data_IF_933201899007
#
_entry.id   IF_933201899007
#
_cell.length_a   1.000
_cell.length_b   1.000
_cell.length_c   1.000
_cell.angle_alpha   90.00
_cell.angle_beta   90.00
_cell.angle_gamma   90.00
#
_symmetry.space_group_name_H-M   'P 1'
#
loop_
_entity.id
_entity.type
_entity.pdbx_description
1 polymer ?
#
# COMPACT_ATOMS: atom_id res chain seq x y z
N UNK A 1 -9.76 -34.70 -28.88
CA UNK A 1 -9.76 -33.81 -27.18
C UNK A 1 -8.50 -34.04 -26.25
N UNK A 2 -7.90 -35.76 -26.06
CA UNK A 2 -7.27 -36.57 -25.58
C UNK A 2 -5.70 -35.47 -25.42
N UNK A 3 -5.20 -35.06 -27.35
CA UNK A 3 -3.99 -34.32 -27.36
C UNK A 3 -3.93 -33.02 -26.99
N UNK A 4 -4.86 -32.20 -27.16
CA UNK A 4 -4.88 -30.78 -26.80
C UNK A 4 -5.17 -30.60 -25.20
N UNK A 5 -5.88 -31.63 -24.46
CA UNK A 5 -5.54 -31.44 -22.81
C UNK A 5 -4.63 -31.87 -22.45
N UNK A 6 -3.31 -32.47 -23.25
CA UNK A 6 -2.06 -33.26 -22.75
C UNK A 6 -1.21 -32.36 -22.78
N UNK A 7 -1.38 -31.32 -24.09
CA UNK A 7 -0.43 -30.34 -24.63
C UNK A 7 -0.52 -29.15 -23.49
N UNK A 8 -1.93 -28.68 -23.10
CA UNK A 8 -2.05 -28.13 -22.52
C UNK A 8 -1.69 -28.39 -20.76
N UNK A 9 -1.70 -29.68 -20.75
CA UNK A 9 -1.05 -30.08 -19.36
C UNK A 9 0.09 -29.60 -19.31
N UNK A 10 0.57 -30.05 -20.41
CA UNK A 10 2.34 -29.82 -20.69
C UNK A 10 3.06 -28.08 -20.23
N UNK A 11 2.25 -27.78 -21.69
CA UNK A 11 2.24 -26.05 -21.01
C UNK A 11 2.14 -25.13 -19.69
N UNK A 12 1.36 -26.15 -18.77
CA UNK A 12 0.78 -25.93 -17.52
C UNK A 12 1.93 -26.12 -16.73
N UNK A 13 2.68 -27.72 -17.02
CA UNK A 13 4.06 -27.91 -15.86
C UNK A 13 5.00 -27.14 -16.77
N UNK A 14 5.47 -26.96 -17.50
CA UNK A 14 6.56 -26.04 -18.30
C UNK A 14 6.48 -24.06 -17.38
N UNK A 15 5.47 -23.91 -17.86
CA UNK A 15 5.54 -22.35 -16.95
C UNK A 15 5.50 -22.72 -15.99
N UNK A 16 4.74 -23.61 -14.71
CA UNK A 16 4.69 -23.79 -13.64
C UNK A 16 6.37 -24.17 -12.99
N UNK A 17 7.05 -25.15 -13.40
CA UNK A 17 8.20 -25.78 -13.32
C UNK A 17 9.19 -24.81 -12.45
N UNK A 18 9.30 -23.46 -13.53
CA UNK A 18 10.31 -22.97 -12.77
C UNK A 18 9.99 -21.54 -11.54
N UNK A 19 8.51 -21.72 -11.18
CA UNK A 19 7.89 -21.19 -10.01
C UNK A 19 8.52 -22.17 -9.35
N UNK A 20 8.23 -23.52 -9.26
CA UNK A 20 8.41 -24.78 -8.19
C UNK A 20 9.79 -24.48 -7.79
N UNK A 21 10.69 -24.51 -8.68
CA UNK A 21 11.88 -24.88 -9.10
C UNK A 21 12.60 -23.19 -8.23
N UNK A 22 12.45 -22.02 -8.34
CA UNK A 22 12.76 -20.95 -7.48
C UNK A 22 11.84 -20.96 -6.76
N UNK A 23 11.17 -22.25 -5.72
CA UNK A 23 10.35 -22.12 -4.58
C UNK A 23 11.01 -23.18 -3.71
N UNK A 24 11.91 -23.97 -4.89
CA UNK A 24 12.45 -25.36 -3.89
C UNK A 24 13.97 -24.56 -3.37
N UNK A 25 14.52 -23.62 -4.40
CA UNK A 25 16.07 -23.09 -3.93
C UNK A 25 15.25 -21.97 -2.98
N UNK A 26 14.26 -21.43 -2.43
CA UNK A 26 14.38 -20.27 -1.49
C UNK A 26 13.86 -19.37 -1.91
N UNK A 27 14.33 -19.07 -3.21
CA UNK A 27 14.78 -18.01 -4.35
C UNK A 27 13.64 -17.03 -4.45
N UNK A 28 12.24 -17.81 -4.18
CA UNK A 28 11.25 -16.93 -5.04
C UNK A 28 10.96 -15.90 -3.93
N UNK A 29 10.81 -16.45 -2.79
CA UNK A 29 10.49 -14.92 -2.19
C UNK A 29 11.09 -13.44 -2.48
N UNK A 30 12.63 -14.37 -2.73
CA UNK A 30 13.73 -13.12 -3.43
C UNK A 30 13.24 -12.14 -5.02
N UNK A 31 12.71 -12.97 -5.59
CA UNK A 31 12.59 -12.74 -6.74
C UNK A 31 11.12 -12.05 -6.85
N UNK A 32 10.24 -12.70 -6.26
CA UNK A 32 8.58 -11.91 -5.96
C UNK A 32 8.59 -10.51 -5.33
N UNK A 33 9.78 -10.28 -3.91
CA UNK A 33 10.01 -8.60 -3.53
C UNK A 33 10.58 -7.78 -4.76
N UNK A 34 11.44 -8.52 -5.36
CA UNK A 34 12.06 -7.43 -6.23
C UNK A 34 11.61 -7.20 -7.63
N UNK A 35 10.81 -7.93 -8.40
CA UNK A 35 10.55 -8.26 -9.62
C UNK A 35 9.14 -7.45 -9.42
N UNK A 36 8.10 -7.94 -7.95
CA UNK A 36 6.63 -7.32 -7.61
C UNK A 36 6.30 -5.83 -8.29
N UNK A 37 7.74 -5.22 -7.27
CA UNK A 37 7.99 -3.62 -7.39
C UNK A 37 7.35 -3.03 -8.66
N UNK A 38 8.56 -3.19 -10.22
CA UNK A 38 8.45 -3.30 -10.94
C UNK A 38 6.83 -3.33 -11.92
N UNK A 39 6.63 -4.90 -11.65
CA UNK A 39 5.04 -4.93 -12.20
C UNK A 39 4.19 -4.50 -11.91
N UNK A 40 4.07 -4.10 -10.26
CA UNK A 40 3.30 -3.26 -9.79
C UNK A 40 3.26 -1.83 -10.59
N UNK A 41 4.30 -1.62 -10.36
CA UNK A 41 4.35 -0.04 -11.09
C UNK A 41 3.77 0.13 -12.37
N UNK A 42 4.18 -1.04 -13.22
CA UNK A 42 3.80 -1.10 -14.45
C UNK A 42 2.08 -1.12 -14.13
N UNK A 43 1.43 -1.65 -14.32
CA UNK A 43 -0.02 -2.35 -13.32
C UNK A 43 -1.18 -1.14 -12.18
N UNK A 44 0.10 -0.51 -11.90
CA UNK A 44 -1.00 0.51 -11.24
C UNK A 44 -0.76 1.72 -11.86
N UNK A 45 0.10 2.15 -12.03
CA UNK A 45 -0.15 3.37 -13.32
C UNK A 45 -1.33 3.53 -14.07
N UNK A 46 -1.85 2.35 -14.74
CA UNK A 46 -3.31 2.61 -15.18
C UNK A 46 -4.52 2.59 -14.44
N UNK A 47 -4.06 1.41 -13.16
CA UNK A 47 -5.40 1.40 -12.26
C UNK A 47 -5.45 3.23 -11.53
N UNK A 48 -4.21 3.36 -11.28
CA UNK A 48 -3.88 4.98 -10.19
C UNK A 48 -4.21 6.15 -11.17
N UNK A 49 -4.28 5.99 -12.84
CA UNK A 49 -4.64 6.91 -13.37
C UNK A 49 -6.22 6.93 -13.62
N UNK A 50 -7.15 5.18 -13.72
CA UNK A 50 -8.17 5.45 -13.71
C UNK A 50 -9.17 6.21 -12.35
N UNK A 51 -8.13 5.81 -11.11
CA UNK A 51 -9.01 6.29 -9.94
C UNK A 51 -8.38 7.50 -9.51
N UNK A 52 -7.94 8.21 -10.36
CA UNK A 52 -7.64 9.70 -10.03
C UNK A 52 -8.59 10.55 -9.27
N UNK A 53 -9.46 10.22 -10.25
CA UNK A 53 -10.82 11.26 -9.64
C UNK A 53 -11.44 10.89 -8.26
N UNK A 54 -11.52 9.50 -8.15
CA UNK A 54 -12.35 8.77 -6.89
C UNK A 54 -11.30 9.17 -5.80
N UNK A 55 -10.18 9.01 -6.03
CA UNK A 55 -9.15 9.21 -5.17
C UNK A 55 -9.06 11.17 -4.74
N UNK A 56 -8.86 11.77 -5.76
CA UNK A 56 -9.29 13.19 -5.35
C UNK A 56 -10.44 13.50 -4.38
N UNK A 57 -11.47 13.25 -5.16
CA UNK A 57 -12.93 12.98 -4.11
C UNK A 57 -12.65 12.22 -2.51
N UNK A 58 -12.33 10.96 -2.60
CA UNK A 58 -11.68 10.57 -0.80
C UNK A 58 -10.84 11.66 0.31
N UNK A 59 -10.02 12.09 -0.57
CA UNK A 59 -8.87 12.47 0.20
C UNK A 59 -9.41 14.23 -0.11
N UNK A 60 -10.42 14.65 -0.74
CA UNK A 60 -10.64 16.21 -0.71
C UNK A 60 -10.92 16.95 0.61
N UNK A 61 -11.13 16.05 1.83
CA UNK A 61 -12.02 16.38 3.22
C UNK A 61 -10.72 16.23 4.28
N UNK A 62 -9.20 15.75 3.79
CA UNK A 62 -8.39 15.02 4.68
C UNK A 62 -7.89 16.59 5.51
N UNK A 63 -7.86 17.50 5.09
CA UNK A 63 -7.71 19.13 5.78
C UNK A 63 -8.77 19.31 6.96
N UNK A 64 -9.93 18.79 7.05
CA UNK A 64 -10.92 18.69 7.99
C UNK A 64 -10.37 18.36 9.15
N UNK A 65 -9.58 16.65 9.03
CA UNK A 65 -9.54 15.86 9.91
C UNK A 65 -7.81 16.62 10.88
N UNK A 66 -7.54 17.69 10.43
CA UNK A 66 -6.05 18.07 10.89
C UNK A 66 -6.44 18.56 12.49
N UNK A 67 -5.16 18.23 13.39
CA UNK A 67 -5.87 18.22 14.98
C UNK A 67 -5.37 19.93 15.17
N UNK A 68 -5.28 20.66 16.47
CA UNK A 68 -5.72 21.95 16.38
C UNK A 68 -4.96 22.44 16.17
N UNK A 69 -3.47 22.18 15.94
CA UNK A 69 -1.97 22.34 15.47
C UNK A 69 -2.00 23.13 13.78
N UNK A 70 -2.95 22.78 13.13
CA UNK A 70 -3.52 22.69 11.89
C UNK A 70 -3.35 22.12 10.98
N UNK A 71 -1.99 20.93 11.36
CA UNK A 71 -1.02 20.41 10.25
C UNK A 71 -1.69 18.89 10.91
N UNK A 72 -2.13 18.30 9.46
CA UNK A 72 -2.61 16.83 9.40
C UNK A 72 -1.40 15.98 9.47
N UNK A 73 -1.49 14.99 10.46
CA UNK A 73 -0.30 13.82 10.53
C UNK A 73 -1.21 12.57 9.95
N UNK A 74 -0.25 12.04 8.67
CA UNK A 74 -1.01 11.08 7.89
C UNK A 74 -0.16 9.92 7.76
N UNK A 75 -0.85 8.64 8.28
CA UNK A 75 0.01 7.37 8.13
C UNK A 75 -0.48 6.84 6.89
N UNK A 76 0.37 6.39 5.89
CA UNK A 76 -0.12 6.06 4.77
C UNK A 76 0.59 4.49 4.76
N UNK A 77 -0.55 2.92 4.80
CA UNK A 77 0.11 2.17 5.02
C UNK A 77 -0.08 1.10 3.58
N UNK A 78 0.93 0.88 3.79
CA UNK A 78 0.97 0.11 2.27
C UNK A 78 1.34 0.74 0.64
N UNK A 79 1.75 1.99 1.24
CA UNK A 79 2.45 2.97 0.72
C UNK A 79 3.12 2.57 -1.00
N UNK A 80 3.59 1.61 -1.02
CA UNK A 80 4.18 1.07 -2.41
C UNK A 80 4.70 2.46 -2.78
N UNK A 81 4.58 2.43 -4.34
CA UNK A 81 5.66 3.43 -4.90
C UNK A 81 4.88 5.20 -4.39
N UNK A 82 4.37 5.33 -3.26
CA UNK A 82 3.75 6.36 -3.30
C UNK A 82 2.47 7.13 -4.02
N UNK A 83 1.88 6.53 -5.00
CA UNK A 83 1.05 6.93 -5.65
C UNK A 83 -0.46 7.93 -5.39
N UNK A 84 -0.73 7.87 -3.90
CA UNK A 84 -1.44 8.80 -3.39
C UNK A 84 -1.01 10.33 -3.01
N UNK A 85 0.17 10.44 -2.89
CA UNK A 85 1.10 11.81 -2.55
C UNK A 85 0.37 13.10 -3.09
N UNK A 86 0.38 13.03 -4.46
CA UNK A 86 -0.40 13.63 -5.17
C UNK A 86 -1.99 14.78 -5.13
N UNK A 87 -1.99 13.82 -3.96
CA UNK A 87 -4.07 14.09 -3.65
C UNK A 87 -3.70 14.45 -2.12
N UNK A 88 -2.92 14.34 -1.35
CA UNK A 88 -2.78 15.02 -0.38
C UNK A 88 -2.76 16.50 0.09
N UNK A 89 -3.45 16.97 0.90
CA UNK A 89 -3.44 18.51 1.24
C UNK A 89 -1.87 19.12 1.51
N UNK A 90 -1.24 20.29 0.94
CA UNK A 90 -0.19 21.16 1.49
C UNK A 90 0.26 20.99 2.94
N UNK A 91 1.47 21.11 2.97
CA UNK A 91 2.14 20.82 4.16
C UNK A 91 1.60 19.79 5.39
N UNK A 92 1.02 18.31 4.66
CA UNK A 92 0.27 17.42 5.59
C UNK A 92 2.21 16.63 6.42
N UNK A 93 2.22 15.92 7.31
CA UNK A 93 3.15 15.11 7.56
C UNK A 93 2.88 13.58 7.15
N UNK A 94 3.65 12.94 6.56
CA UNK A 94 3.24 11.75 6.39
C UNK A 94 4.50 10.39 6.20
N UNK A 95 3.66 9.87 7.19
CA UNK A 95 4.83 8.65 7.48
C UNK A 95 4.60 7.41 6.76
N UNK A 96 5.14 7.11 6.23
CA UNK A 96 4.72 5.65 5.31
C UNK A 96 4.99 4.33 6.07
N UNK A 97 4.22 3.09 5.62
CA UNK A 97 4.59 1.52 6.35
C UNK A 97 4.68 1.02 4.90
N UNK A 98 5.59 0.09 4.77
CA UNK A 98 5.12 -1.07 3.92
C UNK A 98 6.24 -2.15 4.10
N UNK A 99 5.64 -3.44 3.93
CA UNK A 99 6.51 -4.86 4.56
C UNK A 99 7.98 -5.05 3.46
N UNK A 100 7.82 -4.22 2.30
CA UNK A 100 8.92 -4.45 1.00
C UNK A 100 9.99 -3.08 1.07
N UNK A 101 10.84 -3.44 1.54
CA UNK A 101 12.24 -2.08 1.53
C UNK A 101 12.43 -1.83 0.03
N UNK A 102 12.11 -2.76 -0.97
CA UNK A 102 12.38 -1.95 -2.64
C UNK A 102 11.87 -1.14 -2.77
N UNK A 103 10.71 -0.51 -2.37
CA UNK A 103 9.60 0.70 -2.75
C UNK A 103 10.38 1.60 -2.52
N UNK A 104 11.10 1.85 -1.24
CA UNK A 104 12.11 3.30 -0.78
C UNK A 104 12.49 4.09 -1.94
N UNK A 105 13.01 3.26 -2.36
CA UNK A 105 13.67 4.17 -3.79
C UNK A 105 12.64 5.03 -4.58
N UNK A 106 11.64 4.39 -4.99
CA UNK A 106 10.04 4.83 -5.67
C UNK A 106 9.59 5.95 -4.86
N UNK A 107 9.14 5.64 -3.25
CA UNK A 107 8.87 5.97 -2.82
C UNK A 107 9.46 7.67 -2.22
N UNK A 108 10.99 7.79 -2.03
CA UNK A 108 11.56 9.15 -2.25
C UNK A 108 11.91 10.03 -3.55
N UNK A 109 11.60 9.15 -5.02
CA UNK A 109 11.31 9.74 -6.40
C UNK A 109 9.42 10.25 -6.07
N UNK A 110 9.03 9.80 -5.28
CA UNK A 110 7.69 10.02 -5.47
C UNK A 110 7.02 11.53 -4.62
N UNK A 111 8.33 11.40 -3.38
CA UNK A 111 8.44 12.70 -2.42
C UNK A 111 9.40 13.73 -2.96
N UNK A 112 10.32 13.43 -4.23
CA UNK A 112 10.65 14.54 -4.56
C UNK A 112 9.74 15.40 -5.69
N UNK A 113 8.48 14.41 -6.20
CA UNK A 113 8.06 15.10 -7.37
C UNK A 113 6.54 15.98 -6.49
N UNK A 114 6.08 15.76 -5.17
CA UNK A 114 5.40 16.09 -4.05
C UNK A 114 5.99 16.83 -3.14
N UNK A 115 6.22 18.03 -3.01
CA UNK A 115 7.50 19.21 -2.23
C UNK A 115 6.20 19.52 -1.40
N UNK A 116 4.92 19.65 -1.96
CA UNK A 116 4.19 20.16 -0.87
C UNK A 116 4.06 19.28 0.53
N UNK A 117 4.49 18.13 0.35
CA UNK A 117 4.27 17.18 1.52
C UNK A 117 5.33 17.01 2.49
N UNK A 118 4.96 17.10 3.97
CA UNK A 118 6.49 16.78 4.67
C UNK A 118 6.28 15.60 5.04
N UNK A 119 7.64 14.87 4.54
CA UNK A 119 7.74 13.53 4.36
C UNK A 119 8.54 13.04 5.52
N UNK A 120 8.07 11.89 6.74
CA UNK A 120 8.68 11.79 7.89
C UNK A 120 10.03 10.95 7.56
N UNK A 121 9.09 9.61 7.29
CA UNK A 121 10.10 8.69 7.09
C UNK A 121 9.10 7.47 6.36
N UNK A 122 9.92 6.36 6.23
CA UNK A 122 9.62 4.88 6.01
C UNK A 122 9.47 3.83 6.59
N UNK A 123 8.83 3.20 7.01
CA UNK A 123 8.94 2.13 7.87
C UNK A 123 8.88 0.89 7.27
N UNK A 124 10.24 -0.07 7.56
CA UNK A 124 9.49 -1.16 6.85
C UNK A 124 9.04 -2.30 7.91
N UNK A 125 7.90 -2.66 7.59
CA UNK A 125 7.04 -3.22 8.59
C UNK A 125 5.75 -3.81 7.47
N UNK A 126 5.32 -4.85 8.54
CA UNK A 126 3.90 -5.26 7.73
C UNK A 126 2.54 -4.37 8.53
N UNK A 127 1.57 -3.93 7.94
CA UNK A 127 0.36 -3.08 8.65
C UNK A 127 -0.34 -4.05 9.48
N UNK A 128 -0.55 -5.08 9.56
CA UNK A 128 -0.68 -6.05 10.71
C UNK A 128 0.19 -5.88 12.22
N UNK A 129 1.58 -5.35 11.86
CA UNK A 129 2.24 -4.83 13.14
C UNK A 129 3.03 -3.64 12.61
N UNK A 130 1.99 -2.54 13.00
CA UNK A 130 3.01 -1.10 13.32
C UNK A 130 4.07 -0.72 14.70
N UNK A 131 4.59 -1.78 15.37
CA UNK A 131 4.80 -1.06 16.60
C UNK A 131 6.08 -0.23 16.63
N UNK A 132 6.42 0.07 15.72
CA UNK A 132 7.38 1.52 15.10
C UNK A 132 6.77 2.71 14.96
N UNK A 133 5.21 2.60 15.02
CA UNK A 133 4.27 3.81 14.94
C UNK A 133 3.55 4.19 16.46
N UNK A 134 3.65 5.05 17.10
CA UNK A 134 3.46 4.90 18.50
C UNK A 134 1.51 5.02 18.19
N UNK A 135 1.33 4.64 19.41
CA UNK A 135 -0.11 4.90 19.83
C UNK A 135 -0.56 6.41 19.52
N UNK A 136 -2.02 6.58 19.16
CA UNK A 136 -2.72 7.61 19.12
C UNK A 136 -1.42 9.10 18.85
N UNK A 137 -0.85 8.24 17.49
CA UNK A 137 0.26 9.57 17.14
C UNK A 137 -0.03 10.15 15.75
N UNK A 138 -1.21 10.00 15.07
CA UNK A 138 -1.80 10.05 13.47
C UNK A 138 -3.34 10.81 13.40
N UNK A 139 -3.42 11.53 13.15
CA UNK A 139 -4.54 11.92 12.46
C UNK A 139 -5.54 11.54 11.75
N UNK A 140 -5.29 10.84 10.88
CA UNK A 140 -5.19 10.00 9.41
C UNK A 140 -4.87 8.75 9.29
N UNK A 141 -5.64 7.62 9.06
CA UNK A 141 -5.00 6.38 7.96
C UNK A 141 -5.01 6.29 6.84
N UNK A 142 -4.72 5.70 5.96
CA UNK A 142 -5.05 5.78 4.52
C UNK A 142 -4.45 4.59 4.19
N UNK A 143 -5.43 3.74 3.60
CA UNK A 143 -5.11 2.13 3.66
C UNK A 143 -5.71 2.23 1.83
N UNK A 144 -4.85 2.39 1.07
CA UNK A 144 -5.39 1.91 -0.62
C UNK A 144 -5.04 0.60 -0.87
N UNK A 145 -5.68 -0.71 -0.93
CA UNK A 145 -5.44 -1.59 -2.13
C UNK A 145 -4.72 -2.76 -0.88
N UNK A 146 -4.34 -2.35 0.43
CA UNK A 146 -4.15 -2.96 1.44
C UNK A 146 -4.91 -4.03 1.69
N UNK A 147 -6.09 -3.69 2.52
CA UNK A 147 -6.61 -5.45 2.93
C UNK A 147 -6.89 -6.17 2.20
N UNK A 148 -6.70 -6.28 0.95
CA UNK A 148 -7.13 -7.94 0.30
C UNK A 148 -5.76 -8.37 0.40
N UNK A 149 -4.45 -8.08 0.78
CA UNK A 149 -3.08 -8.34 0.68
C UNK A 149 -2.52 -8.90 2.08
N UNK A 150 -3.13 -8.35 3.51
CA UNK A 150 -2.96 -8.66 4.48
C UNK A 150 -3.73 -10.53 4.42
N UNK A 151 -2.84 -11.05 5.49
CA UNK A 151 -2.69 -11.89 6.17
C UNK A 151 -3.72 -12.05 7.18
N UNK A 152 -4.64 -10.92 7.99
CA UNK A 152 -5.54 -10.93 9.11
C UNK A 152 -6.13 -9.70 8.62
N UNK A 153 -7.17 -9.25 8.66
CA UNK A 153 -7.62 -8.20 8.83
C UNK A 153 -8.03 -7.39 9.69
N UNK A 154 -8.44 -7.78 10.61
CA UNK A 154 -8.85 -7.74 12.26
C UNK A 154 -7.57 -6.85 12.76
N UNK A 155 -6.31 -7.68 12.78
CA UNK A 155 -4.92 -7.33 13.43
C UNK A 155 -4.74 -6.01 12.69
N UNK A 156 -4.89 -5.76 11.36
CA UNK A 156 -4.44 -4.23 10.83
C UNK A 156 -5.51 -3.23 11.17
N UNK A 157 -6.62 -3.78 11.48
CA UNK A 157 -8.20 -2.60 11.85
C UNK A 157 -7.21 -2.73 13.16
N UNK A 158 -6.89 -3.28 14.33
CA UNK A 158 -6.76 -2.90 15.75
C UNK A 158 -5.45 -1.97 15.71
N UNK A 159 -4.57 -2.35 14.95
CA UNK A 159 -3.28 -1.38 14.83
C UNK A 159 -3.22 -0.23 14.24
N UNK A 160 -4.70 0.15 13.21
CA UNK A 160 -5.11 1.01 12.92
C UNK A 160 -5.75 2.17 14.06
N UNK A 161 -6.75 1.40 14.60
CA UNK A 161 -7.18 1.90 15.70
C UNK A 161 -6.31 2.18 17.42
N UNK A 162 -5.10 1.52 17.17
CA UNK A 162 -4.12 2.06 18.17
C UNK A 162 -3.10 3.08 17.77
N UNK A 163 -3.31 3.56 16.58
CA UNK A 163 -2.28 4.80 16.09
C UNK A 163 -2.96 5.71 15.66
N UNK A 164 -4.29 5.98 15.99
CA UNK A 164 -5.38 7.08 15.59
C UNK A 164 -5.43 7.78 16.65
N UNK A 165 -5.41 8.67 17.08
CA UNK A 165 -5.71 9.39 18.11
C UNK A 165 -7.20 9.66 18.58
N UNK A 166 -6.96 9.29 19.85
CA UNK A 166 -8.39 9.21 20.09
C UNK A 166 -9.75 10.07 19.81
N UNK A 167 -9.49 11.76 19.25
CA UNK A 167 -10.97 12.34 18.95
C UNK A 167 -10.65 12.54 17.39
N UNK A 168 -10.14 11.51 16.64
CA UNK A 168 -10.06 11.83 14.99
C UNK A 168 -10.15 10.15 14.76
N UNK A 169 -11.23 10.02 13.76
CA UNK A 169 -11.35 8.46 13.46
C UNK A 169 -11.75 8.70 11.68
N UNK A 170 -10.42 9.25 11.28
CA UNK A 170 -10.46 9.18 9.64
C UNK A 170 -9.70 7.71 9.27
N UNK A 171 -10.32 6.92 8.59
CA UNK A 171 -10.12 5.69 8.10
C UNK A 171 -10.46 5.58 7.04
N UNK A 172 -9.68 5.84 6.13
CA UNK A 172 -9.93 5.59 4.44
C UNK A 172 -8.94 4.29 3.72
N UNK A 173 -10.28 3.15 3.88
CA UNK A 173 -9.97 2.17 3.31
C UNK A 173 -10.55 2.15 1.97
N UNK A 174 -10.09 2.28 0.90
CA UNK A 174 -10.29 1.46 -0.92
C UNK A 174 -9.09 0.27 -0.79
N UNK A 175 -10.47 -0.78 -0.82
CA UNK A 175 -9.83 -2.08 -1.36
C UNK A 175 -10.95 -2.22 -2.97
N UNK A 176 -10.81 -2.52 -4.08
CA UNK A 176 -11.55 -2.82 -4.87
C UNK A 176 -12.84 -4.29 -4.66
N UNK A 177 -11.76 -4.75 -3.86
CA UNK A 177 -12.69 -6.29 -3.40
C UNK A 177 -13.89 -6.21 -2.33
N UNK A 178 -13.85 -5.72 -2.07
CA UNK A 178 -14.56 -4.93 -0.48
C UNK A 178 -16.29 -4.01 -1.27
N UNK A 179 -16.25 -4.04 -2.54
CA UNK A 179 -17.56 -2.95 -2.86
C UNK A 179 -18.22 -4.32 -3.65
N UNK A 180 -17.83 -5.27 -3.37
CA UNK A 180 -18.74 -6.19 -3.43
C UNK A 180 -19.37 -7.60 -2.28
N UNK A 181 -20.17 -6.84 -1.32
CA UNK A 181 -20.71 -7.76 -0.39
C UNK A 181 -21.92 -7.06 0.22
#
# INVERSE_FOLDING_TARGET
MTLAVQAMRLVVCIVAFPMFLLNLLGMWSWVCKKCFPYFLKRFAMIYNWKMASLKRELFSNLQEFAGPSGKLTLLEVGCGTGANFKFYPPGCRVTCIDPNPNFEKFLFKSVAENRQLQFERFVVAAGEDMHQVTDGSVDVVVCTLVLCSVKNQEKILREVCRVLKPAWQALWLCCPTVFTS
#
